data_IF_665155595223
#
_entry.id   IF_665155595223
#
_cell.length_a   1.000
_cell.length_b   1.000
_cell.length_c   1.000
_cell.angle_alpha   90.00
_cell.angle_beta   90.00
_cell.angle_gamma   90.00
#
_symmetry.space_group_name_H-M   'P 1'
#
loop_
_entity.id
_entity.type
_entity.pdbx_description
1 polymer ?
#
# COMPACT_ATOMS: atom_id res chain seq x y z
N UNK A 1 -4.90 9.94 -3.38
CA UNK A 1 -3.15 9.88 -3.97
C UNK A 1 -3.04 9.26 -2.68
N UNK A 2 -1.94 8.38 -2.66
CA UNK A 2 -1.36 7.63 -1.46
C UNK A 2 0.50 8.01 -2.00
N UNK A 3 1.23 8.32 -1.04
CA UNK A 3 2.34 8.42 -1.32
C UNK A 3 3.07 7.82 -0.43
N UNK A 4 4.03 7.08 -1.13
CA UNK A 4 4.86 6.72 0.24
C UNK A 4 6.34 7.56 0.34
N UNK A 5 6.45 7.29 1.86
CA UNK A 5 7.96 8.10 2.29
C UNK A 5 8.77 7.46 1.72
N UNK A 6 8.73 6.21 1.92
CA UNK A 6 10.07 5.20 1.31
C UNK A 6 9.22 4.41 0.34
N UNK A 7 9.56 4.19 -0.50
CA UNK A 7 9.09 3.32 -1.48
C UNK A 7 10.05 1.91 -1.83
N UNK A 8 10.80 1.35 -0.86
CA UNK A 8 11.08 0.42 -1.05
C UNK A 8 10.47 -0.86 -0.14
N UNK A 9 10.10 -1.83 -0.67
CA UNK A 9 9.28 -3.08 -0.39
C UNK A 9 7.64 -3.08 -0.54
N UNK A 10 7.48 -1.88 -1.32
CA UNK A 10 6.52 -1.41 -2.19
C UNK A 10 6.42 -2.04 -3.11
N UNK A 11 5.04 -3.75 -3.63
CA UNK A 11 4.87 -4.17 -4.88
C UNK A 11 3.78 -3.11 -5.69
N UNK A 12 4.37 -2.15 -6.39
CA UNK A 12 3.59 -1.44 -7.51
C UNK A 12 2.82 -1.92 -8.26
N UNK A 13 3.24 -3.13 -8.79
CA UNK A 13 2.71 -3.39 -9.94
C UNK A 13 1.32 -4.40 -9.24
N UNK A 14 1.97 -5.39 -8.29
CA UNK A 14 0.39 -5.96 -7.00
C UNK A 14 -0.54 -5.02 -6.46
N UNK A 15 -0.13 -4.08 -6.09
CA UNK A 15 -1.28 -2.86 -6.14
C UNK A 15 -2.02 -2.28 -7.24
N UNK A 16 -1.23 -2.50 -8.25
CA UNK A 16 -1.99 -2.12 -9.57
C UNK A 16 -3.16 -2.99 -10.42
N UNK A 17 -2.34 -4.22 -9.87
CA UNK A 17 -2.88 -5.35 -10.50
C UNK A 17 -4.81 -5.28 -9.49
N UNK A 18 -4.30 -5.43 -7.97
CA UNK A 18 -5.42 -5.28 -7.29
C UNK A 18 -6.34 -4.39 -7.42
N UNK A 19 -6.05 -3.14 -7.12
CA UNK A 19 -6.60 -2.09 -7.40
C UNK A 19 -7.03 -1.55 -9.01
N UNK A 20 -8.02 -1.66 -9.49
CA UNK A 20 -8.34 -1.79 -11.03
C UNK A 20 -8.66 -0.09 -11.05
N UNK A 21 -8.40 0.55 -12.02
CA UNK A 21 -8.02 1.72 -12.37
C UNK A 21 -7.27 2.29 -11.76
N UNK A 22 -6.33 1.77 -10.57
CA UNK A 22 -4.91 2.66 -10.13
C UNK A 22 -4.05 2.79 -11.19
N UNK A 23 -3.64 4.00 -11.14
CA UNK A 23 -2.41 3.98 -11.83
C UNK A 23 -0.60 4.60 -10.88
N UNK A 24 0.14 4.46 -11.48
CA UNK A 24 1.67 5.41 -10.76
C UNK A 24 1.26 6.67 -11.18
N UNK A 25 1.47 7.58 -10.25
CA UNK A 25 1.66 9.04 -11.01
C UNK A 25 3.18 9.84 -10.41
N UNK A 26 3.73 8.73 -9.88
CA UNK A 26 5.60 9.00 -9.55
C UNK A 26 6.05 7.69 -8.78
N UNK A 27 6.93 7.39 -9.57
CA UNK A 27 7.85 6.16 -8.65
C UNK A 27 7.44 5.91 -7.70
N UNK A 28 7.02 6.60 -6.29
CA UNK A 28 6.56 6.39 -4.64
C UNK A 28 5.20 6.68 -4.55
N UNK A 29 3.96 7.29 -5.79
CA UNK A 29 2.86 7.51 -5.47
C UNK A 29 2.29 6.91 -6.51
N UNK A 30 1.13 6.33 -5.61
CA UNK A 30 -0.17 5.71 -6.39
C UNK A 30 -1.45 6.46 -6.53
N UNK A 31 -1.98 6.45 -7.35
CA UNK A 31 -3.27 7.25 -7.41
C UNK A 31 -4.53 6.42 -7.36
N UNK A 32 -5.62 5.86 -6.40
CA UNK A 32 -6.43 4.89 -6.37
C UNK A 32 -8.10 6.21 -6.39
N UNK A 33 -8.63 5.01 -7.22
CA UNK A 33 -9.99 5.57 -7.42
C UNK A 33 -10.85 5.65 -5.98
N UNK A 34 -11.54 6.71 -5.53
CA UNK A 34 -11.98 7.37 -4.28
C UNK A 34 -12.80 6.14 -3.53
N UNK A 35 -13.36 5.16 -4.71
CA UNK A 35 -14.67 4.30 -4.36
C UNK A 35 -13.76 2.85 -3.92
N UNK A 36 -11.86 2.63 -4.24
CA UNK A 36 -11.70 1.93 -3.66
C UNK A 36 -10.21 2.09 -2.40
N UNK A 37 -10.86 2.90 -1.75
CA UNK A 37 -10.11 3.41 -0.62
C UNK A 37 -9.85 2.59 -0.11
N UNK A 38 -10.97 2.21 1.13
CA UNK A 38 -10.78 0.59 2.25
C UNK A 38 -10.24 0.10 1.46
N UNK A 39 -9.91 -0.95 0.24
CA UNK A 39 -9.07 -1.73 -0.10
C UNK A 39 -7.75 -1.56 -0.38
N UNK A 40 -7.75 -0.45 -0.90
CA UNK A 40 -6.16 0.08 -0.83
C UNK A 40 -5.73 0.14 0.48
N UNK A 41 -6.09 1.17 1.53
CA UNK A 41 -6.22 0.68 2.76
C UNK A 41 -5.46 -0.72 3.33
N UNK A 42 -6.66 -1.85 2.98
CA UNK A 42 -6.47 -2.96 3.53
C UNK A 42 -4.92 -3.62 2.62
N UNK A 43 -4.61 -3.23 1.42
CA UNK A 43 -3.63 -4.02 1.40
C UNK A 43 -2.32 -3.71 1.36
N UNK A 44 -2.41 -2.13 1.69
CA UNK A 44 -1.04 -1.20 1.95
C UNK A 44 -0.47 -1.23 3.99
N UNK A 45 -1.86 -1.33 4.83
CA UNK A 45 -1.60 -1.43 5.74
C UNK A 45 -1.32 -2.37 6.34
N UNK A 46 -2.53 -3.79 6.42
CA UNK A 46 -2.15 -5.02 7.02
C UNK A 46 -0.98 -5.29 7.13
N UNK A 47 -0.27 -6.07 6.09
CA UNK A 47 1.24 -6.29 6.15
C UNK A 47 1.79 -5.86 6.88
N UNK A 48 1.92 -4.42 7.27
CA UNK A 48 2.64 -3.48 7.69
C UNK A 48 2.22 -3.37 9.34
N UNK A 49 0.75 -3.35 9.75
CA UNK A 49 0.68 -3.95 11.00
C UNK A 49 1.17 -4.67 11.94
N UNK A 50 0.35 -5.58 10.75
CA UNK A 50 1.09 -7.42 11.19
C UNK A 50 2.67 -7.95 11.58
N UNK A 51 3.39 -6.72 10.90
CA UNK A 51 4.75 -6.99 11.09
C UNK A 51 4.83 -6.21 12.36
N UNK A 52 4.44 -5.03 12.76
CA UNK A 52 4.56 -4.15 13.99
C UNK A 52 4.13 -4.71 15.19
N UNK A 53 3.31 -5.71 14.76
CA UNK A 53 2.61 -6.19 16.04
C UNK A 53 3.31 -7.76 15.94
N UNK A 54 4.30 -8.50 15.10
CA UNK A 54 4.55 -9.03 15.14
C UNK A 54 6.12 -9.25 16.24
N UNK A 55 6.54 -7.98 15.81
CA UNK A 55 8.09 -7.14 15.98
C UNK A 55 7.78 -7.02 17.35
N UNK A 56 6.41 -6.36 17.87
CA UNK A 56 6.54 -6.04 19.30
C UNK A 56 6.09 -6.65 20.23
N UNK A 57 5.76 -8.56 19.75
CA UNK A 57 5.44 -9.71 21.02
C UNK A 57 6.99 -10.11 21.08
N UNK A 58 7.59 -9.68 20.36
CA UNK A 58 9.62 -10.05 20.49
C UNK A 58 9.96 -9.80 21.12
N UNK A 59 10.36 -8.68 21.17
CA UNK A 59 10.95 -7.57 22.16
C UNK A 59 10.47 -7.39 23.75
#
# INVERSE_FOLDING_TARGET
VIRFANPRGIDFPYLTSMIEGSWMSRANSIVIPGGKMDLAMQLVFTPMIERLVRESKRA
#
